data_IF_568077862936
#
_entry.id   IF_568077862936
#
_cell.length_a   1.000
_cell.length_b   1.000
_cell.length_c   1.000
_cell.angle_alpha   90.00
_cell.angle_beta   90.00
_cell.angle_gamma   90.00
#
_symmetry.space_group_name_H-M   'P 1'
#
loop_
_entity.id
_entity.type
_entity.pdbx_description
1 polymer ?
#
# COMPACT_ATOMS: atom_id res chain seq x y z
N UNK A 1 30.08 40.22 12.78
CA UNK A 1 28.70 39.93 11.87
C UNK A 1 28.35 38.62 11.64
N UNK A 2 27.13 37.90 12.23
CA UNK A 2 26.17 37.00 12.50
C UNK A 2 26.63 35.75 11.87
N UNK A 3 27.35 34.78 12.72
CA UNK A 3 27.34 33.18 12.35
C UNK A 3 26.00 32.30 12.75
N UNK A 4 24.95 32.51 11.14
CA UNK A 4 23.95 32.21 11.40
C UNK A 4 23.20 31.46 10.19
N UNK A 5 24.22 30.48 9.58
CA UNK A 5 24.21 29.29 9.00
C UNK A 5 24.15 27.99 9.93
N UNK A 6 22.69 28.16 10.07
CA UNK A 6 22.33 26.94 11.16
C UNK A 6 22.02 25.75 10.32
N UNK A 7 22.29 25.67 9.10
CA UNK A 7 22.19 24.49 8.34
C UNK A 7 23.21 23.49 7.77
N UNK A 8 23.54 22.58 7.66
CA UNK A 8 24.23 21.86 6.52
C UNK A 8 24.06 21.88 4.78
N UNK A 9 25.09 22.60 4.52
CA UNK A 9 25.13 22.71 3.12
C UNK A 9 25.35 21.56 2.23
N UNK A 10 24.64 21.13 1.48
CA UNK A 10 24.60 20.31 0.73
C UNK A 10 24.68 20.40 -0.89
N UNK A 11 25.78 19.85 -1.38
CA UNK A 11 26.01 20.22 -3.08
C UNK A 11 24.82 19.58 -4.02
N UNK A 12 24.08 20.28 -4.28
CA UNK A 12 22.74 19.97 -5.55
C UNK A 12 22.92 20.51 -6.64
N UNK A 13 22.27 19.65 -7.19
CA UNK A 13 21.97 20.52 -8.97
C UNK A 13 20.61 19.65 -9.21
N UNK A 14 19.88 21.48 -10.21
CA UNK A 14 18.81 20.82 -10.68
C UNK A 14 18.96 20.61 -12.28
N UNK A 15 18.15 19.88 -12.82
CA UNK A 15 17.92 19.69 -14.20
C UNK A 15 17.22 21.09 -14.52
N UNK A 16 17.27 21.60 -15.60
CA UNK A 16 16.90 22.97 -16.09
C UNK A 16 15.65 22.37 -16.91
N UNK A 17 15.58 20.93 -18.02
CA UNK A 17 14.32 20.44 -18.58
C UNK A 17 13.42 19.46 -17.63
N UNK A 18 14.48 18.91 -16.63
CA UNK A 18 13.16 17.84 -16.18
C UNK A 18 12.52 18.41 -14.66
N UNK A 19 13.38 19.35 -14.30
CA UNK A 19 13.01 20.20 -12.99
C UNK A 19 13.80 19.66 -12.16
N UNK A 20 14.44 18.07 -11.99
CA UNK A 20 14.82 16.76 -11.47
C UNK A 20 16.33 17.51 -10.15
N UNK A 21 16.02 17.72 -9.30
CA UNK A 21 17.12 17.69 -8.06
C UNK A 21 18.23 16.39 -7.96
N UNK A 22 19.60 16.42 -8.13
CA UNK A 22 19.92 15.63 -8.15
C UNK A 22 21.53 16.17 -6.86
N UNK A 23 22.06 15.00 -6.21
CA UNK A 23 23.10 15.19 -5.77
C UNK A 23 24.49 15.05 -6.58
N UNK A 24 25.67 16.04 -6.00
CA UNK A 24 26.82 16.57 -6.76
C UNK A 24 27.80 15.43 -6.61
N UNK A 25 27.32 14.24 -4.99
CA UNK A 25 28.34 13.69 -4.64
C UNK A 25 28.95 12.21 -5.07
N UNK A 26 28.19 12.03 -6.75
CA UNK A 26 28.35 10.87 -7.02
C UNK A 26 28.89 10.60 -8.53
N UNK A 27 29.40 12.36 -9.21
CA UNK A 27 29.75 11.82 -10.47
C UNK A 27 31.69 12.26 -10.45
N UNK A 28 32.29 11.59 -9.47
CA UNK A 28 33.77 11.54 -9.58
C UNK A 28 34.20 9.97 -9.10
N UNK A 29 33.43 9.23 -9.79
CA UNK A 29 34.48 7.75 -9.59
C UNK A 29 34.05 7.48 -10.76
N UNK A 30 34.87 7.28 -12.31
CA UNK A 30 35.18 6.51 -13.27
C UNK A 30 36.81 6.07 -12.82
N UNK A 31 36.49 4.99 -12.35
CA UNK A 31 37.83 4.08 -11.50
C UNK A 31 37.51 3.11 -11.02
N UNK A 32 37.77 1.79 -12.22
CA UNK A 32 37.93 0.58 -11.74
C UNK A 32 38.38 0.71 -10.13
N UNK A 33 38.13 -0.10 -9.27
CA UNK A 33 38.52 -0.20 -7.89
C UNK A 33 37.73 -0.76 -6.46
N UNK A 34 37.97 -2.11 -6.90
CA UNK A 34 37.56 -3.08 -5.52
C UNK A 34 38.60 -2.51 -4.30
N UNK A 35 37.56 -2.54 -3.34
CA UNK A 35 38.00 -1.74 -2.27
C UNK A 35 37.26 -1.70 -0.90
N UNK A 36 37.07 -2.48 0.28
CA UNK A 36 36.12 -2.65 1.02
C UNK A 36 36.94 -1.66 2.10
N UNK A 37 35.81 -0.71 2.81
CA UNK A 37 36.42 0.07 3.87
C UNK A 37 35.70 1.15 3.83
N UNK A 38 34.50 1.60 4.98
CA UNK A 38 34.09 2.68 5.46
C UNK A 38 32.41 2.98 5.47
N UNK A 39 32.17 2.10 6.47
CA UNK A 39 30.52 1.90 7.14
C UNK A 39 29.75 3.26 6.98
N UNK A 40 30.10 4.19 7.07
CA UNK A 40 29.60 6.02 8.04
C UNK A 40 29.27 6.45 6.86
N UNK A 41 29.12 6.95 5.34
CA UNK A 41 29.12 8.00 4.84
C UNK A 41 28.45 7.44 3.41
N UNK A 42 27.94 6.14 3.42
CA UNK A 42 27.27 5.28 2.50
C UNK A 42 26.22 5.43 3.15
N UNK A 43 25.43 5.10 3.83
CA UNK A 43 24.14 5.57 4.84
C UNK A 43 23.64 7.06 4.66
N UNK A 44 24.28 8.27 4.72
CA UNK A 44 23.88 9.66 4.87
C UNK A 44 23.22 9.63 3.09
N UNK A 45 24.67 8.99 2.41
CA UNK A 45 24.79 9.46 0.74
C UNK A 45 22.96 8.42 0.58
N UNK A 46 22.92 7.50 0.70
CA UNK A 46 21.80 6.95 0.50
C UNK A 46 20.60 7.32 0.66
N UNK A 47 20.72 8.10 2.53
CA UNK A 47 19.38 8.94 2.52
C UNK A 47 19.21 9.94 1.92
N UNK A 48 20.01 10.68 1.58
CA UNK A 48 20.35 12.18 1.34
C UNK A 48 19.22 11.60 -0.83
N UNK A 49 19.98 10.12 -1.18
CA UNK A 49 19.40 10.27 -2.79
C UNK A 49 18.05 9.88 -2.65
N UNK A 50 17.51 8.61 -1.64
CA UNK A 50 16.51 8.67 -1.46
C UNK A 50 15.22 9.90 -1.18
N UNK A 51 15.64 11.19 -0.21
CA UNK A 51 15.09 12.04 0.06
C UNK A 51 14.72 12.92 -1.32
N UNK A 52 15.77 13.22 -2.45
CA UNK A 52 15.61 13.60 -3.75
C UNK A 52 14.79 12.90 -4.57
N UNK A 53 14.60 11.67 -4.67
CA UNK A 53 13.99 10.61 -5.10
C UNK A 53 12.58 11.34 -5.08
N UNK A 54 11.92 11.44 -3.26
CA UNK A 54 10.86 11.82 -2.82
C UNK A 54 10.47 13.35 -3.24
N UNK A 55 11.39 14.12 -3.07
CA UNK A 55 11.15 15.17 -3.47
C UNK A 55 10.67 15.50 -5.39
N UNK A 56 11.93 14.74 -6.16
CA UNK A 56 10.80 14.91 -7.60
C UNK A 56 9.64 13.80 -7.32
N UNK A 57 9.32 12.73 -6.90
CA UNK A 57 7.68 12.38 -7.01
C UNK A 57 7.14 13.20 -7.03
N UNK A 58 6.86 14.00 -5.69
CA UNK A 58 6.33 14.90 -4.98
C UNK A 58 6.13 16.50 -6.22
N UNK A 59 7.25 16.21 -6.45
CA UNK A 59 7.26 18.13 -7.63
C UNK A 59 6.09 17.66 -8.87
N UNK A 60 6.66 16.62 -9.45
CA UNK A 60 5.73 15.66 -10.86
C UNK A 60 4.29 15.50 -10.17
N UNK A 61 3.63 15.24 -8.69
CA UNK A 61 2.71 14.99 -8.48
C UNK A 61 1.92 16.22 -8.18
N UNK A 62 2.71 17.42 -8.18
CA UNK A 62 1.94 18.55 -8.12
C UNK A 62 1.46 19.51 -9.07
N UNK A 63 2.82 19.20 -9.48
CA UNK A 63 2.91 19.59 -11.15
C UNK A 63 1.78 19.16 -12.15
N UNK A 64 1.58 17.93 -11.85
CA UNK A 64 0.66 16.96 -12.64
C UNK A 64 -0.95 17.11 -12.07
N UNK A 65 -1.13 16.53 -10.85
CA UNK A 65 -2.25 16.90 -10.38
C UNK A 65 -2.64 18.23 -9.78
N UNK A 66 -2.65 18.95 -9.60
CA UNK A 66 -3.04 20.20 -9.19
C UNK A 66 -3.67 21.09 -10.25
N UNK A 67 -5.19 20.32 -10.67
CA UNK A 67 -5.98 20.76 -11.52
C UNK A 67 -5.78 22.15 -11.50
N UNK A 68 -5.55 23.47 -12.33
CA UNK A 68 -5.28 24.91 -12.57
C UNK A 68 -6.93 25.04 -11.92
N UNK A 69 -6.53 25.75 -10.88
CA UNK A 69 -8.59 26.31 -10.72
C UNK A 69 -9.09 26.89 -12.33
N UNK A 70 -10.19 26.16 -12.40
CA UNK A 70 -11.32 26.56 -13.16
C UNK A 70 -11.73 28.06 -13.51
N UNK A 71 -10.71 29.05 -13.99
CA UNK A 71 -11.32 30.02 -13.88
C UNK A 71 -11.67 31.27 -12.76
N UNK A 72 -10.58 31.61 -11.77
CA UNK A 72 -11.22 32.13 -10.93
C UNK A 72 -9.98 33.04 -10.33
N UNK A 73 -9.71 34.20 -9.51
CA UNK A 73 -8.82 35.04 -8.85
C UNK A 73 -7.04 33.98 -8.08
N UNK A 74 -7.21 33.09 -8.47
CA UNK A 74 -6.42 31.80 -7.51
C UNK A 74 -5.06 31.69 -8.60
N UNK A 75 -5.10 32.53 -9.55
CA UNK A 75 -3.64 31.85 -10.70
C UNK A 75 -2.33 31.79 -10.02
N UNK A 76 -2.39 32.68 -8.89
CA UNK A 76 -1.28 32.82 -7.77
C UNK A 76 -1.34 31.44 -6.93
N UNK A 77 -1.83 30.76 -6.95
CA UNK A 77 -2.24 29.53 -6.58
C UNK A 77 -1.20 28.44 -7.00
N UNK A 78 -1.20 28.45 -8.30
CA UNK A 78 -0.50 27.44 -9.25
C UNK A 78 0.57 26.78 -8.24
N UNK A 79 0.41 25.11 -7.99
CA UNK A 79 1.37 24.53 -7.75
C UNK A 79 0.69 24.48 -5.68
N UNK A 80 0.10 24.52 -5.69
CA UNK A 80 -0.60 24.85 -4.08
C UNK A 80 -1.35 23.66 -4.31
N UNK A 81 -1.34 22.57 -3.39
CA UNK A 81 -2.72 21.22 -3.39
C UNK A 81 -3.41 22.11 -2.20
N UNK A 82 -4.86 21.81 -3.19
CA UNK A 82 -6.13 21.96 -2.60
C UNK A 82 -5.86 21.71 -0.93
N UNK A 83 -7.13 22.15 -0.14
CA UNK A 83 -7.53 21.56 1.22
C UNK A 83 -7.67 19.84 0.76
N UNK A 84 -7.78 19.33 1.87
CA UNK A 84 -8.26 17.63 1.69
C UNK A 84 -9.85 17.25 1.04
N UNK A 85 -10.57 18.81 1.59
CA UNK A 85 -11.48 18.35 2.07
C UNK A 85 -12.67 19.15 0.86
N UNK A 86 -13.10 19.40 -0.17
CA UNK A 86 -13.95 18.47 -0.76
C UNK A 86 -13.13 17.36 -1.55
N UNK A 87 -13.35 16.20 -1.49
CA UNK A 87 -12.49 15.26 -2.36
C UNK A 87 -13.08 15.39 -3.86
N UNK A 88 -12.07 15.30 -4.99
CA UNK A 88 -12.69 15.07 -6.78
C UNK A 88 -13.46 13.25 -6.41
N UNK A 89 -14.67 13.63 -6.30
CA UNK A 89 -14.99 12.22 -6.40
C UNK A 89 -15.06 11.07 -8.06
N UNK A 90 -14.06 11.93 -8.93
CA UNK A 90 -14.11 11.37 -10.24
C UNK A 90 -12.97 9.92 -10.01
N UNK A 91 -12.03 9.34 -9.18
CA UNK A 91 -11.27 8.93 -9.23
C UNK A 91 -12.08 8.08 -8.21
N UNK A 92 -12.83 7.96 -7.18
CA UNK A 92 -13.04 6.93 -6.37
C UNK A 92 -14.36 6.08 -7.27
N UNK A 93 -15.07 7.27 -8.46
CA UNK A 93 -15.91 6.46 -9.24
C UNK A 93 -15.35 5.63 -10.26
N UNK A 94 -14.04 5.53 -10.80
CA UNK A 94 -13.06 4.84 -10.95
C UNK A 94 -13.12 3.88 -10.85
N UNK A 95 -12.39 3.88 -9.66
CA UNK A 95 -11.91 2.59 -8.47
C UNK A 95 -13.31 1.72 -8.42
N UNK A 96 -14.05 2.28 -8.16
CA UNK A 96 -15.63 1.51 -7.88
C UNK A 96 -15.69 0.81 -9.37
N UNK A 97 -15.98 1.34 -10.64
CA UNK A 97 -16.18 0.71 -11.91
C UNK A 97 -14.81 -0.52 -11.66
N UNK A 98 -13.71 -0.33 -11.40
CA UNK A 98 -12.81 -1.40 -11.68
C UNK A 98 -12.67 -2.47 -10.53
N UNK A 99 -13.65 -2.36 -9.28
CA UNK A 99 -13.90 -3.20 -8.57
C UNK A 99 -15.33 -3.86 -8.97
N UNK A 100 -16.36 -3.42 -9.58
CA UNK A 100 -17.40 -3.59 -9.61
C UNK A 100 -17.37 -4.62 -11.01
N UNK A 101 -15.98 -4.43 -11.92
CA UNK A 101 -15.91 -5.33 -13.10
C UNK A 101 -15.34 -6.71 -12.55
N UNK A 102 -14.27 -6.35 -11.48
CA UNK A 102 -13.60 -7.82 -11.40
C UNK A 102 -14.91 -8.08 -10.05
N UNK A 103 -15.90 -8.20 -9.97
CA UNK A 103 -17.00 -8.84 -9.16
C UNK A 103 -17.57 -9.15 -9.87
N UNK A 104 -17.91 -8.68 -11.60
CA UNK A 104 -18.86 -9.22 -12.40
C UNK A 104 -17.88 -10.27 -13.01
N UNK A 105 -16.68 -10.23 -13.12
CA UNK A 105 -15.78 -11.64 -13.34
C UNK A 105 -15.57 -12.80 -12.53
N UNK A 106 -15.56 -12.55 -11.08
CA UNK A 106 -15.91 -13.39 -10.23
C UNK A 106 -17.26 -14.21 -10.01
N UNK A 107 -18.10 -13.25 -10.40
CA UNK A 107 -19.50 -13.92 -10.30
C UNK A 107 -19.75 -15.15 -11.77
N UNK A 108 -18.83 -14.99 -12.80
CA UNK A 108 -18.49 -15.56 -13.82
C UNK A 108 -18.07 -17.02 -13.70
N UNK A 109 -17.05 -16.83 -12.37
CA UNK A 109 -16.24 -18.24 -12.44
C UNK A 109 -15.04 -17.64 -13.03
N UNK A 110 -14.16 -16.40 -13.71
CA UNK A 110 -13.34 -16.34 -13.99
C UNK A 110 -12.37 -15.07 -12.86
N UNK A 111 -11.71 -15.85 -12.53
CA UNK A 111 -10.47 -15.67 -11.28
C UNK A 111 -9.46 -14.95 -11.52
N UNK A 112 -9.24 -15.46 -12.55
CA UNK A 112 -7.82 -14.92 -12.90
C UNK A 112 -7.93 -13.19 -13.84
N UNK A 113 -9.17 -13.09 -14.10
CA UNK A 113 -9.91 -12.11 -14.96
C UNK A 113 -9.72 -11.37 -13.59
N UNK A 114 -10.65 -11.36 -12.79
CA UNK A 114 -11.01 -10.82 -11.87
C UNK A 114 -9.61 -10.19 -10.98
N UNK A 115 -8.81 -10.97 -10.57
CA UNK A 115 -7.71 -10.83 -10.14
C UNK A 115 -7.08 -9.52 -10.83
N UNK A 116 -6.95 -9.37 -12.24
CA UNK A 116 -6.29 -8.22 -12.87
C UNK A 116 -7.08 -7.15 -12.89
N UNK A 117 -8.52 -7.19 -12.56
CA UNK A 117 -9.39 -5.98 -12.43
C UNK A 117 -9.15 -5.17 -10.60
N UNK A 118 -9.21 -6.00 -9.54
CA UNK A 118 -8.64 -5.63 -8.49
C UNK A 118 -7.63 -4.88 -8.52
N UNK A 119 -6.29 -6.09 -9.28
CA UNK A 119 -5.14 -5.18 -9.01
C UNK A 119 -4.55 -3.96 -9.95
N UNK A 120 -6.00 -3.54 -11.21
CA UNK A 120 -5.71 -2.19 -12.03
C UNK A 120 -6.32 -1.24 -10.50
N UNK A 121 -7.49 -1.79 -9.79
CA UNK A 121 -7.91 -0.81 -8.90
C UNK A 121 -7.38 -0.73 -8.17
N UNK A 122 -6.28 -1.43 -7.14
CA UNK A 122 -4.90 -1.52 -6.47
C UNK A 122 -4.31 -0.46 -6.75
N UNK A 123 -3.60 -0.59 -8.09
CA UNK A 123 -2.87 0.66 -8.57
C UNK A 123 -3.48 1.79 -8.63
N UNK A 124 -4.81 2.34 -8.73
CA UNK A 124 -5.28 3.34 -8.84
C UNK A 124 -5.55 3.91 -7.81
N UNK A 125 -5.96 3.13 -6.66
CA UNK A 125 -6.56 3.27 -5.13
C UNK A 125 -5.14 4.02 -4.39
N UNK A 126 -3.86 3.33 -5.17
CA UNK A 126 -2.68 4.00 -4.21
C UNK A 126 -2.32 5.08 -5.08
N UNK A 127 -2.32 5.29 -5.91
CA UNK A 127 -1.82 6.24 -6.62
C UNK A 127 -2.20 7.81 -6.69
N UNK A 128 -3.19 8.00 -5.34
CA UNK A 128 -4.03 9.30 -5.11
C UNK A 128 -3.14 10.27 -4.87
N UNK A 129 -3.64 11.28 -5.17
CA UNK A 129 -2.74 12.36 -4.53
C UNK A 129 -2.67 12.72 -2.95
N UNK A 130 -1.17 12.76 -2.88
CA UNK A 130 -0.87 12.84 -0.98
C UNK A 130 -1.53 13.31 0.07
N UNK A 131 -2.31 14.57 -1.36
CA UNK A 131 -2.98 15.95 0.30
C UNK A 131 -4.23 15.75 -0.22
N UNK A 132 -4.65 13.99 -0.56
CA UNK A 132 -6.23 13.31 -0.66
C UNK A 132 -6.24 13.14 1.12
N UNK A 133 -8.04 12.89 2.09
CA UNK A 133 -7.56 12.20 3.03
C UNK A 133 -7.26 10.93 3.19
N UNK A 134 -6.21 10.01 3.70
CA UNK A 134 -5.51 8.84 3.61
C UNK A 134 -6.84 7.93 4.19
N UNK A 135 -8.07 7.86 4.71
CA UNK A 135 -9.28 7.05 5.10
C UNK A 135 -9.63 6.76 4.10
N UNK A 136 -10.07 7.64 2.85
CA UNK A 136 -10.46 7.13 2.15
C UNK A 136 -9.81 6.22 1.21
N UNK A 137 -8.27 6.31 1.09
CA UNK A 137 -7.43 5.52 0.30
C UNK A 137 -7.53 3.85 1.04
N UNK A 138 -7.64 4.19 2.61
CA UNK A 138 -7.63 2.75 3.35
C UNK A 138 -8.81 1.82 3.14
N UNK A 139 -10.08 2.72 2.95
CA UNK A 139 -11.64 1.80 2.79
C UNK A 139 -11.47 1.63 1.12
N UNK A 140 -10.75 2.13 0.39
CA UNK A 140 -11.10 1.57 -1.27
C UNK A 140 -10.21 0.68 -1.06
N UNK A 141 -8.93 0.94 -0.87
CA UNK A 141 -7.44 -0.54 -0.75
C UNK A 141 -8.23 -1.69 0.49
N UNK A 142 -8.79 -1.33 1.47
CA UNK A 142 -8.90 -2.59 1.96
C UNK A 142 -10.08 -3.66 1.51
N UNK A 143 -11.25 -2.63 1.08
CA UNK A 143 -11.95 -3.71 0.17
C UNK A 143 -11.18 -4.32 -1.14
N UNK A 144 -10.74 -3.59 -2.03
CA UNK A 144 -9.99 -4.29 -3.01
C UNK A 144 -9.15 -5.96 -2.58
N UNK A 145 -8.20 -5.64 -1.75
CA UNK A 145 -7.78 -6.29 -1.71
C UNK A 145 -8.52 -7.92 -0.81
N UNK A 146 -9.38 -7.05 0.05
CA UNK A 146 -10.68 -8.48 0.39
C UNK A 146 -10.96 -9.23 -0.65
N UNK A 147 -11.35 -8.35 -1.88
CA UNK A 147 -12.09 -9.14 -2.96
C UNK A 147 -10.86 -9.60 -3.34
N UNK A 148 -9.65 -9.36 -4.06
CA UNK A 148 -8.77 -10.58 -4.61
C UNK A 148 -7.54 -11.40 -3.82
N UNK A 149 -7.75 -11.52 -2.30
CA UNK A 149 -7.84 -12.61 -1.88
C UNK A 149 -8.73 -13.59 -1.62
N UNK A 150 -10.35 -13.19 -1.63
CA UNK A 150 -11.54 -14.21 -2.66
C UNK A 150 -11.02 -14.53 -3.39
N UNK A 151 -10.41 -13.97 -4.75
CA UNK A 151 -10.10 -14.79 -5.66
C UNK A 151 -9.37 -15.47 -5.62
N UNK A 152 -8.12 -15.22 -4.99
CA UNK A 152 -6.82 -16.35 -4.94
C UNK A 152 -7.56 -17.59 -3.95
N UNK A 153 -8.11 -17.13 -3.42
CA UNK A 153 -8.66 -18.46 -2.32
C UNK A 153 -9.35 -19.37 -3.29
N UNK A 154 -10.26 -18.82 -4.48
CA UNK A 154 -11.38 -19.65 -5.33
C UNK A 154 -10.09 -20.48 -5.96
N UNK A 155 -8.87 -20.23 -6.60
CA UNK A 155 -8.22 -20.77 -7.44
C UNK A 155 -6.55 -21.15 -6.18
N UNK A 156 -7.00 -21.50 -5.21
CA UNK A 156 -6.19 -22.13 -3.93
C UNK A 156 -4.69 -21.52 -4.02
N UNK A 157 -4.43 -20.59 -3.90
CA UNK A 157 -3.41 -19.69 -3.99
C UNK A 157 -3.66 -18.93 -3.13
N UNK A 158 -2.95 -19.58 -1.93
CA UNK A 158 -3.23 -19.44 -0.43
C UNK A 158 -2.14 -18.83 0.17
N UNK A 159 -0.81 -18.71 -0.73
CA UNK A 159 -0.06 -18.07 0.14
C UNK A 159 -0.09 -16.37 -0.51
N UNK A 160 -1.04 -16.48 -1.45
CA UNK A 160 -1.28 -14.47 -2.20
C UNK A 160 -2.81 -13.67 -1.80
N UNK A 161 -3.37 -14.69 -1.20
CA UNK A 161 -4.52 -14.81 -0.86
C UNK A 161 -4.40 -14.35 0.91
N UNK A 162 -3.69 -15.08 1.41
CA UNK A 162 -3.20 -15.02 2.84
C UNK A 162 -2.24 -13.78 2.92
N UNK A 163 -1.39 -12.92 1.92
CA UNK A 163 -0.73 -11.56 1.85
C UNK A 163 -1.56 -10.58 1.50
N UNK A 164 -2.70 -10.53 0.41
CA UNK A 164 -4.13 -9.73 0.35
C UNK A 164 -5.05 -9.65 1.32
N UNK A 165 -5.27 -10.54 2.30
CA UNK A 165 -6.04 -10.43 3.62
C UNK A 165 -5.35 -9.82 4.57
N UNK A 166 -4.25 -9.78 4.67
CA UNK A 166 -3.30 -9.45 6.21
C UNK A 166 -3.39 -7.89 5.55
N UNK A 167 -2.72 -7.27 4.63
CA UNK A 167 -3.25 -6.51 3.74
C UNK A 167 -3.92 -5.46 4.06
N UNK A 168 -5.66 -6.17 3.77
CA UNK A 168 -6.78 -5.85 4.15
C UNK A 168 -6.86 -5.62 5.00
N UNK A 169 -6.77 -6.57 6.30
CA UNK A 169 -6.74 -5.99 7.67
C UNK A 169 -5.70 -4.91 7.99
N UNK A 170 -4.62 -4.78 7.65
CA UNK A 170 -3.62 -3.49 7.66
C UNK A 170 -4.06 -2.30 7.31
N UNK A 171 -4.87 -2.10 6.03
CA UNK A 171 -5.88 -0.70 6.31
C UNK A 171 -6.92 -0.82 6.87
N UNK A 172 -7.63 -1.33 7.11
CA UNK A 172 -9.18 -1.20 7.76
C UNK A 172 -8.66 -2.59 8.64
N UNK A 173 -8.52 -2.09 10.31
CA UNK A 173 -8.16 -3.21 11.16
C UNK A 173 -9.77 -3.93 11.83
N UNK A 174 -10.99 -2.74 11.59
CA UNK A 174 -12.26 -3.14 12.54
C UNK A 174 -13.46 -2.87 11.44
N UNK A 175 -14.68 -3.48 11.92
CA UNK A 175 -15.64 -3.88 10.63
C UNK A 175 -14.70 -4.34 9.39
N UNK A 176 -14.34 -5.44 9.68
CA UNK A 176 -13.40 -6.03 8.28
C UNK A 176 -13.34 -7.82 8.65
N UNK A 177 -14.17 -7.71 9.61
CA UNK A 177 -14.68 -9.83 10.09
C UNK A 177 -13.92 -10.28 8.63
N UNK A 178 -14.54 -10.19 7.36
CA UNK A 178 -14.52 -11.09 6.20
C UNK A 178 -12.68 -11.30 5.80
N UNK A 179 -12.50 -9.91 5.94
CA UNK A 179 -10.51 -10.13 5.76
C UNK A 179 -9.30 -10.91 6.74
N UNK A 180 -10.06 -10.86 7.99
CA UNK A 180 -9.70 -11.54 8.85
C UNK A 180 -9.71 -13.37 9.07
N UNK A 181 -11.14 -13.35 8.50
CA UNK A 181 -11.34 -14.98 8.59
C UNK A 181 -10.88 -15.29 7.31
N UNK A 182 -11.01 -14.80 6.07
CA UNK A 182 -10.16 -15.03 4.84
C UNK A 182 -8.69 -15.14 5.19
N UNK A 183 -7.74 -14.60 5.57
CA UNK A 183 -6.18 -14.90 5.96
C UNK A 183 -6.34 -16.02 7.32
N UNK A 184 -7.33 -16.10 8.11
CA UNK A 184 -7.27 -17.05 8.93
C UNK A 184 -7.69 -18.62 8.22
N UNK A 185 -8.50 -18.73 7.52
CA UNK A 185 -8.53 -19.64 6.32
C UNK A 185 -7.15 -20.26 5.36
N UNK A 186 -6.67 -19.11 5.09
CA UNK A 186 -5.43 -18.96 4.14
C UNK A 186 -4.47 -19.47 4.71
N UNK A 187 -4.43 -19.09 6.21
CA UNK A 187 -3.18 -19.85 6.97
C UNK A 187 -3.47 -21.67 6.84
N UNK A 188 -4.83 -22.08 7.49
CA UNK A 188 -5.21 -22.85 7.71
C UNK A 188 -5.36 -24.21 6.76
N UNK A 189 -5.66 -23.49 5.70
CA UNK A 189 -5.38 -24.63 4.13
C UNK A 189 -3.95 -24.72 3.80
N UNK A 190 -3.02 -23.61 4.28
CA UNK A 190 -1.40 -23.64 4.39
C UNK A 190 -1.38 -24.85 5.58
N UNK A 191 -1.41 -25.66 6.29
CA UNK A 191 -1.10 -25.90 7.62
C UNK A 191 0.03 -24.96 8.42
N UNK A 192 -0.50 -23.89 8.34
CA UNK A 192 0.31 -22.73 9.59
C UNK A 192 -0.94 -22.91 10.50
N UNK A 193 -0.85 -23.69 11.67
CA UNK A 193 -2.01 -23.83 12.30
C UNK A 193 -1.56 -22.80 13.60
N UNK A 194 -0.70 -22.91 14.04
CA UNK A 194 -0.26 -22.00 15.60
C UNK A 194 -0.61 -20.60 14.88
N UNK A 195 0.21 -20.09 13.85
CA UNK A 195 -0.38 -18.61 13.13
C UNK A 195 -1.37 -18.27 13.23
N UNK A 196 -2.95 -19.57 12.27
CA UNK A 196 -4.25 -19.05 12.27
C UNK A 196 -4.91 -18.83 13.83
N UNK A 197 -4.44 -19.96 14.33
CA UNK A 197 -4.62 -19.86 16.06
C UNK A 197 -4.60 -18.03 16.55
N UNK A 198 -3.20 -17.75 16.10
CA UNK A 198 -2.82 -16.33 17.13
C UNK A 198 -3.74 -15.40 16.08
N UNK A 199 -3.69 -15.41 15.01
CA UNK A 199 -4.86 -14.80 14.16
C UNK A 199 -5.94 -14.66 14.00
N UNK A 200 -6.56 -15.86 14.04
CA UNK A 200 -8.28 -15.82 14.44
C UNK A 200 -8.15 -14.93 15.61
N UNK A 201 -7.36 -15.45 16.96
CA UNK A 201 -7.64 -14.58 18.09
C UNK A 201 -7.78 -13.48 17.95
N UNK A 202 -6.66 -12.89 17.52
CA UNK A 202 -6.62 -11.43 17.52
C UNK A 202 -8.00 -10.54 16.09
N UNK A 203 -8.32 -11.41 15.33
CA UNK A 203 -9.72 -10.71 14.65
C UNK A 203 -10.57 -11.23 15.48
N UNK A 204 -10.89 -11.56 15.97
CA UNK A 204 -12.24 -12.08 17.24
C UNK A 204 -12.36 -10.90 18.32
N UNK A 205 -10.96 -10.74 18.97
CA UNK A 205 -10.65 -9.09 19.70
C UNK A 205 -10.94 -7.76 19.20
N UNK A 206 -10.39 -7.86 17.58
CA UNK A 206 -11.13 -6.43 17.07
C UNK A 206 -12.39 -6.13 16.12
N UNK A 207 -12.99 -7.53 15.84
CA UNK A 207 -14.23 -7.48 15.70
C UNK A 207 -15.40 -8.16 16.33
N UNK A 208 -15.18 -8.44 17.51
CA UNK A 208 -16.05 -9.01 18.49
C UNK A 208 -16.63 -11.00 17.63
N UNK A 209 -17.81 -11.02 18.70
CA UNK A 209 -18.08 -12.48 18.42
C UNK A 209 -18.46 -12.88 16.85
N UNK A 210 -17.65 -12.61 15.81
CA UNK A 210 -18.34 -12.55 14.54
C UNK A 210 -18.58 -14.26 14.12
N UNK A 211 -19.39 -14.77 13.64
CA UNK A 211 -20.03 -16.15 13.82
C UNK A 211 -18.88 -16.92 12.97
N UNK A 212 -18.63 -16.81 11.84
CA UNK A 212 -17.45 -17.30 10.76
C UNK A 212 -16.15 -17.39 11.49
N UNK A 213 -15.83 -16.42 12.39
CA UNK A 213 -14.51 -16.11 12.74
C UNK A 213 -14.39 -17.25 14.37
N UNK A 214 -15.42 -17.57 14.51
CA UNK A 214 -15.52 -18.20 15.52
C UNK A 214 -15.91 -19.89 15.11
N UNK A 215 -16.63 -20.03 14.06
CA UNK A 215 -16.27 -21.55 13.63
C UNK A 215 -15.02 -21.74 13.04
N UNK A 216 -14.07 -20.89 12.16
CA UNK A 216 -12.71 -20.89 12.26
C UNK A 216 -12.01 -21.38 13.13
N UNK A 217 -11.74 -20.49 14.35
CA UNK A 217 -11.50 -20.74 15.58
C UNK A 217 -11.55 -22.09 15.97
N UNK A 218 -13.08 -23.03 15.75
CA UNK A 218 -12.70 -24.34 16.36
C UNK A 218 -12.46 -25.32 15.28
N UNK A 219 -12.19 -24.97 14.45
CA UNK A 219 -11.65 -25.68 12.91
C UNK A 219 -10.07 -25.63 13.03
N UNK A 220 -9.38 -24.28 13.25
CA UNK A 220 -8.35 -24.61 13.61
C UNK A 220 -7.67 -24.88 14.74
N UNK A 221 -8.56 -24.95 16.31
CA UNK A 221 -8.51 -25.92 17.78
C UNK A 221 -8.34 -27.33 17.18
N UNK A 222 -9.36 -27.82 16.68
CA UNK A 222 -9.72 -29.20 16.30
C UNK A 222 -8.28 -29.97 15.11
N UNK A 223 -7.88 -28.66 14.00
CA UNK A 223 -6.73 -29.49 13.57
C UNK A 223 -5.61 -29.71 14.37
N UNK A 224 -5.10 -28.48 15.19
CA UNK A 224 -3.85 -28.46 16.00
C UNK A 224 -4.19 -29.46 17.08
N UNK A 225 -4.99 -30.02 17.81
CA UNK A 225 -5.29 -30.95 19.10
C UNK A 225 -5.01 -32.81 17.76
N UNK A 226 -5.32 -32.30 16.89
CA UNK A 226 -4.77 -34.02 16.12
C UNK A 226 -3.62 -34.04 15.79
N UNK A 227 -3.01 -32.33 14.87
CA UNK A 227 -1.99 -32.50 14.79
C UNK A 227 -0.94 -32.72 15.98
N UNK A 228 -1.28 -32.36 17.35
CA UNK A 228 -0.56 -32.81 18.38
C UNK A 228 -0.88 -34.18 18.87
N UNK A 229 -1.81 -34.75 18.56
CA UNK A 229 -1.75 -36.35 18.76
C UNK A 229 -0.84 -37.59 18.00
N UNK A 230 -0.73 -36.63 17.40
CA UNK A 230 0.31 -37.51 16.17
C UNK A 230 1.45 -37.31 16.14
N UNK A 231 2.10 -36.70 16.90
CA UNK A 231 3.80 -36.77 17.21
C UNK A 231 4.19 -36.97 18.48
#
# INVERSE_FOLDING_TARGET
>A
MSELDTFIFYPLRIDPQTKAVSSSSNSESTGTGTGNGGGGGGAAARALDAELTALNQLHRAIVTGVDAPAGGANAALAGVPPPPIPVNPKRTAQVNKLRDAGNAEFRKGRYAEAIKFYSLGLQMARTRPVWEPPQLVHEEVATLYANRAQAHMATQGWAEGGVDAAASVAAKKTGNAKAWWRRGKCLLEMGRLEEAQEWVRQGLEMEGEEPDLLALRVEVQGRLAKAAEAL
#
